data_IF_109830421881
#
_entry.id   IF_109830421881
#
_cell.length_a   1.000
_cell.length_b   1.000
_cell.length_c   1.000
_cell.angle_alpha   90.00
_cell.angle_beta   90.00
_cell.angle_gamma   90.00
#
_symmetry.space_group_name_H-M   'P 1'
#
loop_
_entity.id
_entity.type
_entity.pdbx_description
1 polymer ?
#
# COMPACT_ATOMS: atom_id res chain seq x y z
N UNK A 1 -26.53 -11.43 8.37
CA UNK A 1 -25.96 -10.08 9.27
C UNK A 1 -25.28 -9.00 8.57
N UNK A 2 -25.36 -7.56 8.87
CA UNK A 2 -24.72 -6.53 8.13
C UNK A 2 -23.26 -7.12 8.57
N UNK A 3 -22.46 -6.70 8.11
CA UNK A 3 -20.96 -6.27 8.41
C UNK A 3 -20.97 -4.82 8.73
N UNK A 4 -20.74 -4.05 9.75
CA UNK A 4 -20.91 -2.71 9.79
C UNK A 4 -20.13 -1.93 9.22
N UNK A 5 -20.17 -1.03 8.38
CA UNK A 5 -19.65 -0.24 7.39
C UNK A 5 -18.41 -0.04 7.52
N UNK A 6 -17.99 0.58 9.46
CA UNK A 6 -16.70 0.45 9.95
C UNK A 6 -15.65 -0.67 9.64
N UNK A 7 -16.08 -1.45 9.77
CA UNK A 7 -15.22 -2.86 9.36
C UNK A 7 -14.61 -3.13 7.74
N UNK A 8 -16.01 -2.57 7.23
CA UNK A 8 -15.35 -2.83 5.50
C UNK A 8 -13.87 -1.67 5.28
N UNK A 9 -14.03 -0.47 5.56
CA UNK A 9 -13.24 0.99 5.31
C UNK A 9 -11.71 0.46 6.36
N UNK A 10 -12.18 -0.04 8.04
CA UNK A 10 -10.99 -0.93 8.09
C UNK A 10 -10.33 -1.56 7.51
N UNK A 11 -10.66 -2.40 6.74
CA UNK A 11 -10.30 -3.92 5.64
C UNK A 11 -9.55 -2.91 4.69
N UNK A 12 -10.33 -2.20 3.98
CA UNK A 12 -9.69 -1.67 2.52
C UNK A 12 -8.65 -0.68 3.24
N UNK A 13 -8.40 0.08 3.95
CA UNK A 13 -7.40 1.13 4.64
C UNK A 13 -5.98 -0.14 5.19
N UNK A 14 -6.33 -1.28 5.44
CA UNK A 14 -5.24 -2.30 5.90
C UNK A 14 -4.88 -3.02 4.82
N UNK A 15 -5.46 -3.26 3.85
CA UNK A 15 -5.27 -3.85 1.98
C UNK A 15 -4.35 -2.96 1.57
N UNK A 16 -4.87 -1.49 1.45
CA UNK A 16 -3.88 -0.38 1.44
C UNK A 16 -2.39 -0.53 1.70
N UNK A 17 -2.38 -0.53 3.14
CA UNK A 17 -1.16 -0.43 4.40
C UNK A 17 -0.43 -1.38 3.55
N UNK A 18 -0.97 -2.82 3.75
CA UNK A 18 -0.13 -4.12 3.13
C UNK A 18 0.47 -4.36 2.03
N UNK A 19 -0.38 -3.63 0.95
CA UNK A 19 -0.19 -3.53 -0.62
C UNK A 19 1.50 -2.56 -0.76
N UNK A 20 1.53 -1.57 0.29
CA UNK A 20 2.36 -0.79 0.29
C UNK A 20 3.87 -1.55 0.41
N UNK A 21 3.73 -2.07 1.65
CA UNK A 21 4.73 -3.06 2.34
C UNK A 21 5.13 -4.06 1.40
N UNK A 22 4.06 -4.66 0.67
CA UNK A 22 4.85 -6.06 -0.41
C UNK A 22 5.18 -5.28 -1.46
N UNK A 23 5.52 -3.92 -1.85
CA UNK A 23 5.77 -3.60 -3.09
C UNK A 23 7.15 -2.77 -2.75
N UNK A 24 7.41 -2.32 -1.34
CA UNK A 24 8.58 -1.78 -0.71
C UNK A 24 9.25 -2.75 -0.44
N UNK A 25 9.04 -4.43 0.04
CA UNK A 25 10.00 -5.61 -0.23
C UNK A 25 10.03 -6.20 -1.26
N UNK A 26 9.22 -5.87 -2.44
CA UNK A 26 9.99 -6.01 -3.49
C UNK A 26 10.91 -5.33 -4.47
N UNK A 27 11.52 -3.69 -3.61
CA UNK A 27 12.45 -3.45 -4.07
C UNK A 27 14.33 -3.65 -3.28
N UNK A 28 14.69 -3.64 -4.01
CA UNK A 28 16.23 -4.15 -3.45
C UNK A 28 16.81 -3.44 -2.80
N UNK A 29 17.99 -3.86 -2.52
CA UNK A 29 18.82 -3.11 -1.10
C UNK A 29 20.06 -2.12 -2.24
N UNK A 30 19.44 -1.78 -3.60
CA UNK A 30 20.66 -1.40 -4.54
C UNK A 30 20.31 0.48 -4.80
N UNK A 31 20.97 1.32 -4.91
CA UNK A 31 20.48 3.11 -4.73
C UNK A 31 19.87 3.20 -6.32
N UNK A 32 19.36 2.14 -6.88
CA UNK A 32 17.80 2.37 -8.06
C UNK A 32 16.85 2.34 -6.97
N UNK A 33 16.84 1.82 -5.90
CA UNK A 33 15.49 1.74 -5.26
C UNK A 33 14.64 3.14 -4.93
N UNK A 34 15.63 4.57 -4.73
CA UNK A 34 14.53 5.16 -4.27
C UNK A 34 13.68 5.39 -5.25
N UNK A 35 13.92 4.96 -6.86
CA UNK A 35 12.65 5.03 -7.90
C UNK A 35 11.85 4.14 -7.72
N UNK A 36 12.24 2.73 -7.12
CA UNK A 36 11.12 1.70 -6.97
C UNK A 36 10.12 2.40 -5.29
N UNK A 37 10.60 2.74 -4.55
CA UNK A 37 10.05 3.23 -3.43
C UNK A 37 8.91 4.73 -3.45
N UNK A 38 9.55 5.14 -4.55
CA UNK A 38 8.96 6.53 -5.21
C UNK A 38 7.02 6.05 -6.45
N UNK A 39 7.75 5.04 -6.65
CA UNK A 39 6.60 4.47 -7.61
C UNK A 39 5.03 3.83 -6.86
N UNK A 40 5.71 2.77 -5.74
CA UNK A 40 5.10 2.40 -4.31
C UNK A 40 4.59 3.03 -3.88
N UNK A 41 4.42 4.77 -3.66
CA UNK A 41 4.15 5.46 -2.75
C UNK A 41 3.95 6.08 -3.96
N UNK A 42 4.02 6.51 -5.11
CA UNK A 42 3.02 6.66 -6.18
C UNK A 42 1.71 6.11 -6.18
N UNK A 43 1.74 4.92 -6.18
CA UNK A 43 0.27 4.39 -5.96
C UNK A 43 -0.44 4.45 -5.24
N UNK A 44 0.25 4.06 -3.95
CA UNK A 44 -0.74 4.47 -2.91
C UNK A 44 -1.12 5.38 -2.48
N UNK A 45 -1.07 6.91 -2.71
CA UNK A 45 -1.21 8.39 -2.65
C UNK A 45 -2.47 8.14 -3.48
N UNK A 46 -2.19 7.85 -5.00
CA UNK A 46 -3.19 7.84 -5.86
C UNK A 46 -4.48 7.72 -6.29
N UNK A 47 -5.19 6.75 -4.41
CA UNK A 47 -5.97 6.38 -4.10
C UNK A 47 -6.52 7.22 -3.56
N UNK A 48 -6.39 8.71 -3.43
CA UNK A 48 -7.37 9.70 -2.68
C UNK A 48 -7.79 10.83 -3.74
#
# INVERSE_FOLDING_TARGET
MPISKDILTIAEEKDSIDSYFECIASCGIDEKDNECVTECLEVHLKQN
#
